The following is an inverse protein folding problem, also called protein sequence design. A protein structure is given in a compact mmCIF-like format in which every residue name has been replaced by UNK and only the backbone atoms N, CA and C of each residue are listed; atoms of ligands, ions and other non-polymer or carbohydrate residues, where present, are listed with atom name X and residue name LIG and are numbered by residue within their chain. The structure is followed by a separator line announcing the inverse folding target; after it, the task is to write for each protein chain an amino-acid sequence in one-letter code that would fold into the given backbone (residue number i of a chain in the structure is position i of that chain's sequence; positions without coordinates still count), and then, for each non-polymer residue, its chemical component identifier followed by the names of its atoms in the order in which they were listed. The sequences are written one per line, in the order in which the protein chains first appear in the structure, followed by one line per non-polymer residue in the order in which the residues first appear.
data_IF_680664773221
#
_entry.id   IF_680664773221
#
_cell.length_a   1.000
_cell.length_b   1.000
_cell.length_c   1.000
_cell.angle_alpha   90.00
_cell.angle_beta   90.00
_cell.angle_gamma   90.00
#
_symmetry.space_group_name_H-M   'P 1'
#
loop_
_entity.id
_entity.type
_entity.pdbx_description
1 polymer ?
#
# COMPACT_ATOMS: atom_id res chain seq x y z
N UNK A 1 23.88 8.39 5.63
CA UNK A 1 23.67 8.02 4.46
C UNK A 1 22.00 8.76 3.83
N UNK A 2 22.08 8.94 2.45
CA UNK A 2 20.83 9.47 2.55
C UNK A 2 19.80 8.58 2.31
N UNK A 3 19.86 7.07 1.82
CA UNK A 3 18.60 5.92 2.42
C UNK A 3 18.29 6.03 3.99
N UNK A 4 19.15 6.54 5.17
CA UNK A 4 19.02 6.52 6.42
C UNK A 4 17.86 7.89 6.43
N UNK A 5 18.69 8.70 5.96
CA UNK A 5 17.48 10.22 5.96
C UNK A 5 15.76 9.44 5.29
N UNK A 6 16.02 9.43 3.99
CA UNK A 6 14.48 8.94 3.95
C UNK A 6 14.09 8.20 4.48
N UNK A 7 14.50 6.89 4.99
CA UNK A 7 13.94 5.79 6.03
C UNK A 7 13.43 6.51 7.26
N UNK A 8 14.49 7.43 7.55
CA UNK A 8 13.32 7.79 9.37
C UNK A 8 12.54 8.92 8.82
N UNK A 9 12.37 9.62 7.56
CA UNK A 9 11.40 10.45 7.23
C UNK A 9 10.08 9.85 7.19
N UNK A 10 9.95 8.72 6.47
CA UNK A 10 9.46 7.86 6.47
C UNK A 10 8.50 7.29 7.53
N UNK A 11 9.49 6.66 8.53
CA UNK A 11 9.25 6.19 10.00
C UNK A 11 8.22 7.61 10.25
N UNK A 12 8.25 8.89 10.61
CA UNK A 12 7.97 9.36 11.35
C UNK A 12 6.41 9.25 10.79
N UNK A 13 6.09 9.22 9.49
CA UNK A 13 4.62 9.07 9.21
C UNK A 13 3.68 7.91 9.64
N UNK A 14 4.54 6.75 9.96
CA UNK A 14 3.90 5.37 10.88
C UNK A 14 4.02 6.26 12.48
N UNK A 15 3.90 6.94 12.77
CA UNK A 15 3.75 7.97 14.51
C UNK A 15 4.77 7.87 15.24
N UNK A 16 5.96 7.68 14.46
CA UNK A 16 7.17 7.66 14.81
C UNK A 16 7.86 7.21 16.03
N UNK A 17 8.94 7.72 16.67
CA UNK A 17 9.37 7.04 17.92
C UNK A 17 10.62 6.08 17.36
N UNK A 18 10.44 5.68 16.65
CA UNK A 18 11.89 4.77 15.99
C UNK A 18 12.64 5.39 14.94
N UNK A 19 13.86 5.53 15.60
CA UNK A 19 15.17 5.68 14.72
C UNK A 19 15.76 4.69 13.95
N UNK A 20 16.59 4.83 12.79
CA UNK A 20 17.03 4.40 12.19
C UNK A 20 18.38 4.59 11.61
N UNK A 21 19.69 4.25 12.29
CA UNK A 21 20.61 4.13 12.27
C UNK A 21 21.70 3.12 11.12
N UNK A 22 22.87 3.40 10.25
CA UNK A 22 23.60 2.50 9.69
C UNK A 22 25.03 2.35 10.26
N UNK A 23 25.22 0.87 10.83
CA UNK A 23 26.20 0.89 11.34
C UNK A 23 27.34 -0.29 10.27
N UNK A 24 28.40 0.36 9.81
CA UNK A 24 29.34 -0.18 8.90
C UNK A 24 30.61 -0.88 9.22
N UNK A 25 30.45 -2.01 9.44
CA UNK A 25 31.32 -2.65 10.07
C UNK A 25 32.67 -2.65 8.41
N UNK A 26 33.92 -2.41 8.83
CA UNK A 26 34.94 -1.80 8.21
C UNK A 26 35.52 -3.30 7.46
N UNK A 27 36.12 -3.27 6.12
CA UNK A 27 36.55 -4.54 5.91
C UNK A 27 38.02 -4.93 6.61
N UNK A 28 38.00 -6.06 7.18
CA UNK A 28 38.80 -6.75 7.89
C UNK A 28 39.95 -7.56 6.96
N UNK A 29 41.09 -7.26 6.69
CA UNK A 29 41.96 -8.69 5.60
C UNK A 29 42.96 -9.15 6.85
N UNK A 30 42.46 -10.17 7.00
CA UNK A 30 43.16 -11.67 8.03
C UNK A 30 43.80 -12.22 7.09
N UNK A 31 45.15 -12.60 7.38
CA UNK A 31 46.44 -13.47 6.81
C UNK A 31 45.20 -14.65 6.08
N UNK A 32 45.77 -14.99 4.81
CA UNK A 32 45.37 -16.10 4.01
C UNK A 32 44.16 -15.58 2.91
N UNK A 33 43.92 -14.58 2.41
CA UNK A 33 43.11 -14.11 1.69
C UNK A 33 41.77 -13.96 2.04
N UNK A 34 41.42 -14.57 3.60
CA UNK A 34 39.78 -14.12 3.83
C UNK A 34 39.61 -12.77 4.62
N UNK A 35 38.85 -12.02 3.45
CA UNK A 35 38.28 -11.07 3.94
C UNK A 35 37.41 -10.98 5.00
N UNK A 36 36.87 -10.46 6.23
CA UNK A 36 35.97 -10.46 7.17
C UNK A 36 35.24 -8.92 7.57
N UNK A 37 34.32 -8.58 8.00
CA UNK A 37 33.75 -7.56 8.49
C UNK A 37 32.81 -6.76 7.39
N UNK A 38 32.59 -6.74 6.13
CA UNK A 38 32.16 -6.51 5.31
C UNK A 38 30.73 -6.31 5.37
N UNK A 39 30.04 -5.90 6.63
CA UNK A 39 28.24 -6.13 6.79
C UNK A 39 28.04 -4.68 6.92
N UNK A 40 26.28 -4.21 6.64
CA UNK A 40 26.19 -3.18 7.36
C UNK A 40 25.18 -3.62 8.04
N UNK A 41 25.29 -3.02 9.34
CA UNK A 41 24.58 -3.58 10.52
C UNK A 41 23.32 -2.47 10.57
N UNK A 42 22.28 -2.72 11.27
CA UNK A 42 21.34 -1.89 11.41
C UNK A 42 20.57 -1.47 12.97
N UNK A 43 21.04 -0.25 13.26
CA UNK A 43 20.89 -0.17 14.94
C UNK A 43 19.64 0.76 14.74
N UNK A 44 18.79 0.09 15.48
CA UNK A 44 17.53 1.19 15.89
C UNK A 44 17.17 1.36 17.26
N UNK A 45 16.95 2.86 17.50
CA UNK A 45 16.55 3.62 18.89
C UNK A 45 14.79 3.51 18.86
N UNK A 46 14.64 3.26 19.90
CA UNK A 46 13.04 3.22 19.86
C UNK A 46 13.04 4.59 21.79
N UNK A 47 12.44 5.60 20.88
CA UNK A 47 12.57 7.06 21.68
C UNK A 47 13.99 7.18 22.19
N UNK A 48 14.53 7.54 21.57
CA UNK A 48 16.15 7.45 22.01
C UNK A 48 16.91 6.29 22.67
N UNK A 49 16.50 5.55 23.34
CA UNK A 49 16.66 3.95 23.60
C UNK A 49 17.10 3.37 22.55
N UNK A 50 18.60 2.55 22.43
CA UNK A 50 18.99 1.89 21.65
C UNK A 50 18.29 -0.09 21.96
N UNK A 51 17.58 -0.26 20.75
CA UNK A 51 17.07 -1.83 20.69
C UNK A 51 17.90 -2.69 20.29
N UNK A 52 18.58 -3.34 20.96
CA UNK A 52 19.55 -4.23 20.31
C UNK A 52 18.90 -5.60 19.28
N UNK A 53 17.87 -6.15 20.39
CA UNK A 53 17.04 -7.15 19.45
C UNK A 53 15.76 -6.22 19.35
N UNK A 54 15.75 -5.68 18.24
CA UNK A 54 14.38 -4.81 17.56
C UNK A 54 13.61 -6.13 17.52
N UNK A 55 13.99 -7.23 16.49
CA UNK A 55 12.75 -8.20 15.81
C UNK A 55 11.72 -8.79 17.05
N UNK A 56 12.43 -9.00 18.43
CA UNK A 56 11.92 -9.74 19.76
C UNK A 56 10.86 -8.46 20.44
N UNK A 57 11.42 -7.23 20.43
CA UNK A 57 10.76 -5.82 20.84
C UNK A 57 9.48 -5.53 20.30
N UNK A 58 9.91 -4.93 18.98
CA UNK A 58 8.67 -3.99 17.91
C UNK A 58 7.73 -4.88 17.74
N UNK A 59 6.35 -4.81 17.37
CA UNK A 59 5.35 -5.66 16.89
C UNK A 59 5.35 -5.45 15.64
N UNK A 60 4.91 -6.66 14.88
CA UNK A 60 4.56 -6.71 13.76
C UNK A 60 4.43 -6.08 12.71
N UNK A 61 3.45 -4.51 13.09
CA UNK A 61 2.70 -3.48 12.35
C UNK A 61 4.17 -2.82 12.25
N UNK A 62 4.52 -2.28 13.21
CA UNK A 62 6.55 -1.68 13.25
C UNK A 62 7.24 -2.09 12.79
N UNK A 63 7.39 -3.43 12.59
CA UNK A 63 8.58 -3.84 12.24
C UNK A 63 8.09 -4.05 10.37
N UNK A 64 7.05 -4.22 9.77
CA UNK A 64 6.41 -3.76 8.61
C UNK A 64 6.47 -2.46 8.00
N UNK A 65 6.02 -1.12 8.98
CA UNK A 65 6.97 -0.42 8.93
C UNK A 65 7.56 0.58 8.76
N UNK A 66 9.18 -0.57 9.27
CA UNK A 66 10.23 -0.01 9.15
C UNK A 66 10.66 -0.94 8.10
N UNK A 67 10.68 -1.97 7.74
CA UNK A 67 10.65 -2.63 6.41
C UNK A 67 10.51 -1.76 4.99
N UNK A 68 9.24 -1.51 4.98
CA UNK A 68 8.41 -0.65 4.03
C UNK A 68 9.58 0.93 3.59
N UNK A 69 9.84 1.07 5.20
CA UNK A 69 10.03 2.79 5.18
C UNK A 69 11.75 2.85 4.49
N UNK A 70 12.57 1.81 4.74
CA UNK A 70 13.86 1.22 4.60
C UNK A 70 13.52 0.98 2.63
N UNK A 71 12.69 0.09 2.02
CA UNK A 71 12.73 -0.55 0.80
C UNK A 71 12.47 0.78 -0.11
N UNK A 72 11.31 1.60 0.51
CA UNK A 72 11.32 2.74 -0.27
C UNK A 72 11.91 3.84 -0.59
N UNK A 73 12.78 4.31 0.47
CA UNK A 73 13.58 5.29 0.65
C UNK A 73 15.18 4.29 -0.03
N UNK A 74 15.65 2.83 -0.16
CA UNK A 74 16.35 2.48 -1.15
C UNK A 74 15.96 2.56 -2.68
N UNK A 75 14.86 2.46 -2.55
CA UNK A 75 14.62 2.61 -4.35
C UNK A 75 14.55 3.68 -4.66
N UNK A 76 14.54 4.80 -3.83
CA UNK A 76 14.18 6.60 -3.98
C UNK A 76 15.58 7.18 -4.22
N UNK A 77 16.74 6.40 -3.72
CA UNK A 77 17.72 7.04 -3.54
C UNK A 77 18.79 6.26 -4.96
N UNK A 78 18.19 5.35 -5.82
CA UNK A 78 18.87 4.41 -6.70
C UNK A 78 18.29 4.82 -7.71
N UNK A 79 17.58 5.71 -8.47
CA UNK A 79 17.20 5.74 -9.57
C UNK A 79 18.07 6.11 -10.76
N UNK A 80 18.03 4.90 -11.80
CA UNK A 80 19.07 4.94 -12.94
C UNK A 80 18.55 6.28 -13.71
N UNK A 81 19.62 6.66 -13.76
CA UNK A 81 19.51 8.75 -14.41
C UNK A 81 19.15 7.80 -15.88
N UNK A 82 17.84 8.93 -16.49
CA UNK A 82 17.29 8.64 -17.56
C UNK A 82 16.95 7.42 -18.14
N UNK A 83 16.49 6.58 -16.73
CA UNK A 83 15.19 5.24 -17.09
C UNK A 83 13.80 5.63 -16.57
N UNK A 84 12.76 5.10 -17.63
CA UNK A 84 11.78 5.37 -16.64
C UNK A 84 11.54 4.68 -15.28
N UNK A 85 10.89 5.33 -14.09
CA UNK A 85 10.90 5.06 -13.00
C UNK A 85 9.12 4.36 -12.75
N UNK A 86 9.56 3.03 -12.62
CA UNK A 86 8.46 2.62 -11.91
C UNK A 86 8.46 2.02 -10.84
N UNK A 87 7.65 1.90 -10.28
CA UNK A 87 7.25 1.59 -8.53
C UNK A 87 5.84 0.36 -8.86
N UNK A 88 5.98 -0.45 -8.55
CA UNK A 88 5.70 -1.51 -8.33
C UNK A 88 5.27 -2.52 -7.13
N UNK A 89 4.02 -2.13 -6.79
CA UNK A 89 3.34 -2.46 -5.37
C UNK A 89 3.08 -3.62 -5.32
N UNK A 90 2.95 -5.03 -5.51
CA UNK A 90 2.40 -6.22 -5.95
C UNK A 90 1.71 -6.35 -4.01
N UNK A 91 0.35 -6.27 -3.75
CA UNK A 91 -0.46 -6.68 -2.64
C UNK A 91 1.18 -6.38 -1.61
N UNK A 92 0.86 -4.99 -1.24
CA UNK A 92 1.97 -4.71 -0.21
C UNK A 92 1.40 -4.72 0.86
N UNK A 93 0.02 -5.06 1.37
CA UNK A 93 -0.65 -5.09 2.36
C UNK A 93 -0.56 -6.52 3.33
N UNK A 94 -0.60 -7.71 2.65
CA UNK A 94 -0.67 -8.69 3.84
C UNK A 94 0.25 -8.24 5.02
N UNK A 95 1.11 -7.34 5.44
CA UNK A 95 1.94 -7.22 6.31
C UNK A 95 1.48 -6.05 7.13
N UNK A 96 0.55 -5.29 6.56
CA UNK A 96 -0.13 -3.61 7.09
C UNK A 96 -0.73 -3.64 7.53
N UNK A 97 -0.92 -3.31 9.15
CA UNK A 97 -2.17 -2.98 9.83
C UNK A 97 -2.45 -1.91 9.47
N UNK A 98 -4.64 -1.60 9.42
CA UNK A 98 -5.06 -0.89 8.90
C UNK A 98 -4.70 0.98 9.44
N UNK A 99 -4.13 0.90 10.35
CA UNK A 99 -3.26 2.43 11.13
C UNK A 99 -2.37 2.87 9.87
N UNK A 100 -1.53 1.73 9.25
CA UNK A 100 -0.59 1.80 8.60
C UNK A 100 -0.55 2.09 7.35
N UNK A 101 -2.01 1.78 6.42
CA UNK A 101 -1.91 2.09 5.26
C UNK A 101 -2.39 3.07 4.57
N UNK A 102 -3.18 4.24 5.44
CA UNK A 102 -3.13 5.94 5.37
C UNK A 102 -1.92 6.22 5.59
N UNK A 103 -0.96 6.26 6.32
CA UNK A 103 0.65 6.74 6.16
C UNK A 103 1.43 6.37 5.19
N UNK A 104 0.91 4.59 4.56
CA UNK A 104 1.72 4.75 3.40
C UNK A 104 1.42 5.54 2.25
N UNK A 105 -0.01 5.48 1.55
CA UNK A 105 -0.15 7.00 0.46
C UNK A 105 0.00 7.75 0.75
N UNK A 106 0.31 8.25 2.06
CA UNK A 106 0.94 10.08 2.30
C UNK A 106 2.32 9.80 1.72
N UNK A 107 2.95 8.61 2.04
CA UNK A 107 4.30 8.87 1.64
C UNK A 107 4.57 8.56 0.19
N UNK A 108 3.96 7.71 -0.18
CA UNK A 108 3.46 7.25 -1.88
C UNK A 108 2.95 9.01 -2.48
N UNK A 109 1.96 9.74 -2.22
CA UNK A 109 1.64 10.90 -2.75
C UNK A 109 2.92 11.81 -2.07
N UNK A 110 3.49 11.88 -1.44
CA UNK A 110 4.68 13.23 -0.96
C UNK A 110 5.90 12.74 -1.88
N UNK A 111 6.38 11.77 -1.52
CA UNK A 111 8.06 11.02 -2.33
C UNK A 111 8.40 10.58 -3.52
N UNK A 112 7.16 10.17 -4.30
CA UNK A 112 6.71 9.30 -5.40
C UNK A 112 6.05 9.77 -6.37
N UNK A 113 4.54 10.64 -6.17
CA UNK A 113 3.71 10.70 -7.36
C UNK A 113 3.72 12.31 -7.78
N UNK A 114 3.46 13.18 -6.47
CA UNK A 114 3.06 14.29 -6.12
C UNK A 114 4.98 15.10 -6.29
N UNK A 115 5.90 14.29 -6.86
CA UNK A 115 7.21 15.16 -6.47
C UNK A 115 7.58 15.65 -8.34
N UNK A 116 8.38 16.85 -8.50
CA UNK A 116 8.80 16.86 -10.05
C UNK A 116 9.02 16.03 -11.17
N UNK A 117 8.74 16.21 -11.95
CA UNK A 117 8.57 14.99 -12.92
C UNK A 117 9.91 14.21 -13.45
N UNK A 118 11.00 14.87 -13.17
CA UNK A 118 12.34 13.88 -13.00
C UNK A 118 12.49 13.03 -11.98
N UNK A 119 11.99 13.45 -10.91
CA UNK A 119 11.91 12.24 -9.52
C UNK A 119 10.83 11.42 -9.63
N UNK A 120 9.54 11.72 -10.45
CA UNK A 120 8.00 11.07 -10.25
C UNK A 120 8.70 9.66 -10.70
N UNK A 121 7.71 8.66 -10.12
CA UNK A 121 7.83 7.34 -10.22
C UNK A 121 5.96 6.91 -11.10
N UNK A 122 6.31 6.30 -12.12
CA UNK A 122 5.14 5.55 -12.57
C UNK A 122 4.74 4.76 -11.32
N UNK A 123 3.73 4.54 -10.66
CA UNK A 123 3.44 3.55 -9.52
C UNK A 123 2.19 2.81 -10.67
N UNK A 124 2.31 1.63 -9.87
CA UNK A 124 1.23 0.32 -10.24
C UNK A 124 1.20 -0.29 -8.70
N UNK A 125 -0.27 -0.30 -8.54
CA UNK A 125 -0.53 -0.93 -7.80
C UNK A 125 -1.42 -2.40 -7.71
N UNK A 126 -0.92 -3.30 -6.87
CA UNK A 126 -2.02 -4.81 -7.46
C UNK A 126 -2.83 -5.19 -5.66
N UNK A 127 -4.19 -5.39 -6.26
CA UNK A 127 -4.77 -5.74 -4.47
C UNK A 127 -5.98 -6.79 -4.95
N UNK A 128 -5.32 -7.61 -3.54
CA UNK A 128 -6.62 -8.20 -3.65
C UNK A 128 -8.63 -7.48 -2.68
N UNK A 129 -7.50 -6.93 -1.95
CA UNK A 129 -8.50 -6.57 -0.94
C UNK A 129 -9.42 -5.12 -1.41
N UNK A 130 -10.72 -5.17 -1.40
CA UNK A 130 -11.26 -4.39 -1.88
C UNK A 130 -11.90 -3.19 -1.49
N UNK A 131 -11.59 -3.47 0.03
CA UNK A 131 -11.40 -1.86 1.22
C UNK A 131 -10.16 -0.84 0.20
N UNK A 132 -9.32 -1.75 0.90
CA UNK A 132 -7.99 -0.86 0.09
C UNK A 132 -8.34 -0.41 -1.29
N UNK A 133 -8.30 -1.26 -2.25
CA UNK A 133 -8.62 -0.71 -3.33
C UNK A 133 -9.76 0.69 -3.52
N UNK A 134 -10.80 0.84 -2.76
CA UNK A 134 -11.85 2.10 -2.61
C UNK A 134 -11.28 2.63 -1.82
N UNK A 135 -9.76 2.47 -0.55
CA UNK A 135 -9.32 3.74 0.03
C UNK A 135 -8.97 4.29 -0.88
N UNK A 136 -7.43 3.56 -1.46
CA UNK A 136 -6.77 4.31 -2.43
C UNK A 136 -7.32 5.25 -3.59
N UNK A 137 -8.50 4.82 -3.86
CA UNK A 137 -9.46 5.04 -4.86
C UNK A 137 -9.94 6.42 -4.51
N UNK A 138 -10.17 6.81 -3.22
CA UNK A 138 -10.88 7.86 -2.59
C UNK A 138 -9.26 9.34 -2.18
N UNK A 139 -8.57 8.42 -1.95
CA UNK A 139 -7.23 8.99 -1.82
C UNK A 139 -6.69 9.90 -2.84
N UNK A 140 -6.57 9.18 -3.56
CA UNK A 140 -5.81 9.70 -5.12
C UNK A 140 -6.95 10.64 -6.34
N UNK A 141 -8.25 9.92 -5.91
CA UNK A 141 -9.19 10.95 -7.14
C UNK A 141 -8.82 10.02 -8.76
N UNK A 142 -9.45 10.08 -9.26
CA UNK A 142 -9.45 9.62 -10.53
C UNK A 142 -8.78 10.67 -11.86
N UNK A 143 -8.17 11.71 -10.96
CA UNK A 143 -7.57 12.40 -12.50
C UNK A 143 -6.70 11.86 -13.12
N UNK A 144 -5.38 11.72 -12.07
CA UNK A 144 -3.89 11.28 -12.35
C UNK A 144 -4.17 9.06 -12.36
N UNK A 145 -5.28 8.90 -11.92
CA UNK A 145 -4.86 7.83 -11.60
C UNK A 145 -5.86 6.80 -12.51
N UNK A 146 -5.52 5.62 -12.60
CA UNK A 146 -6.57 4.20 -13.56
C UNK A 146 -6.74 3.06 -12.72
N UNK A 147 -8.14 2.95 -12.82
CA UNK A 147 -8.59 2.01 -11.52
C UNK A 147 -9.12 0.91 -12.92
N UNK A 148 -8.50 0.04 -12.13
CA UNK A 148 -8.70 -1.60 -13.13
C UNK A 148 -9.52 -2.76 -11.98
N UNK A 149 -10.84 -3.32 -12.32
CA UNK A 149 -11.12 -4.24 -11.69
C UNK A 149 -10.90 -5.75 -12.37
N UNK A 150 -10.02 -6.68 -12.44
CA UNK A 150 -10.18 -7.86 -12.75
C UNK A 150 -10.93 -9.28 -11.90
N UNK A 151 -11.80 -9.64 -12.38
CA UNK A 151 -12.81 -10.46 -11.86
C UNK A 151 -12.38 -12.15 -13.06
N UNK A 152 -12.64 -12.77 -12.15
CA UNK A 152 -12.56 -14.24 -12.68
C UNK A 152 -14.04 -14.95 -13.25
N UNK A 153 -13.94 -15.31 -14.08
CA UNK A 153 -15.38 -15.34 -15.19
C UNK A 153 -15.33 -17.36 -15.41
N UNK A 154 -16.18 -18.07 -15.50
CA UNK A 154 -16.19 -19.62 -15.61
C UNK A 154 -17.03 -19.84 -16.81
N UNK A 155 -16.23 -20.56 -17.64
CA UNK A 155 -17.30 -20.42 -18.64
C UNK A 155 -18.34 -22.12 -18.39
N UNK A 156 -19.46 -22.35 -18.95
CA UNK A 156 -19.98 -23.01 -18.59
C UNK A 156 -19.47 -24.87 -19.44
N UNK A 157 -18.96 -24.37 -20.41
CA UNK A 157 -17.81 -25.83 -21.20
C UNK A 157 -16.88 -25.61 -21.16
N UNK A 158 -15.63 -25.01 -20.15
CA UNK A 158 -14.44 -25.21 -19.84
C UNK A 158 -13.78 -25.21 -18.23
N UNK A 159 -12.77 -25.99 -17.83
CA UNK A 159 -12.72 -26.15 -16.83
C UNK A 159 -11.51 -25.21 -16.61
N UNK A 160 -11.59 -24.40 -17.13
CA UNK A 160 -10.67 -22.97 -16.52
C UNK A 160 -11.31 -21.41 -16.18
N UNK A 161 -10.96 -20.83 -15.87
CA UNK A 161 -11.41 -19.84 -15.63
C UNK A 161 -10.85 -18.83 -16.46
N UNK A 162 -11.53 -17.69 -16.83
CA UNK A 162 -10.80 -16.60 -17.65
C UNK A 162 -10.79 -14.95 -17.10
N UNK A 163 -9.89 -14.33 -17.18
CA UNK A 163 -10.08 -12.98 -16.31
C UNK A 163 -10.80 -12.03 -17.43
N UNK A 164 -12.17 -11.67 -16.80
CA UNK A 164 -12.77 -10.65 -16.82
C UNK A 164 -12.68 -9.16 -16.39
N UNK A 165 -11.74 -8.21 -17.60
CA UNK A 165 -11.45 -6.59 -16.88
C UNK A 165 -12.80 -5.71 -17.11
N UNK A 166 -13.22 -5.07 -15.91
CA UNK A 166 -14.31 -4.23 -15.58
C UNK A 166 -13.63 -2.98 -15.53
N UNK A 167 -13.97 -2.02 -16.77
CA UNK A 167 -13.66 -0.67 -16.80
C UNK A 167 -14.93 0.41 -16.61
N UNK A 168 -16.32 -0.10 -15.99
CA UNK A 168 -17.08 0.87 -16.65
C UNK A 168 -17.29 1.51 -15.10
N UNK A 169 -17.68 2.89 -15.29
CA UNK A 169 -18.33 3.60 -14.44
C UNK A 169 -19.10 3.83 -13.73
N UNK A 170 -19.84 3.25 -12.30
CA UNK A 170 -20.78 3.20 -11.89
C UNK A 170 -20.68 1.97 -11.63
N UNK A 171 -21.84 2.15 -9.62
CA UNK A 171 -21.75 0.13 -9.52
C UNK A 171 -23.64 0.56 -10.16
N UNK A 172 -23.99 0.72 -10.52
CA UNK A 172 -25.39 0.18 -11.38
C UNK A 172 -25.07 -0.38 -12.77
N UNK A 173 -23.91 0.57 -13.95
CA UNK A 173 -23.85 -0.13 -14.93
C UNK A 173 -23.21 -0.63 -14.69
N UNK A 174 -21.67 -1.40 -13.60
CA UNK A 174 -21.29 -2.84 -12.94
C UNK A 174 -22.38 -3.70 -12.49
N UNK A 175 -23.15 -3.40 -11.93
CA UNK A 175 -24.38 -4.40 -11.98
C UNK A 175 -25.17 -4.60 -12.73
N UNK A 176 -25.53 -4.20 -13.66
CA UNK A 176 -26.46 -4.40 -14.92
C UNK A 176 -25.23 -5.56 -16.10
N UNK A 177 -24.12 -4.85 -15.76
CA UNK A 177 -22.97 -5.81 -16.93
C UNK A 177 -22.78 -7.56 -16.36
N UNK A 178 -22.63 -7.59 -14.55
CA UNK A 178 -22.63 -8.44 -14.12
C UNK A 178 -23.91 -9.01 -14.13
N UNK A 179 -24.64 -8.60 -14.03
CA UNK A 179 -26.74 -9.40 -14.20
C UNK A 179 -25.90 -10.02 -16.00
N UNK A 180 -25.59 -9.44 -16.77
CA UNK A 180 -25.83 -9.70 -18.15
C UNK A 180 -24.59 -11.02 -18.04
N UNK A 181 -23.81 -10.94 -17.66
CA UNK A 181 -22.76 -12.14 -17.59
C UNK A 181 -23.20 -13.19 -16.57
N UNK A 182 -24.73 -13.24 -16.23
CA UNK A 182 -25.13 -14.48 -15.30
C UNK A 182 -24.25 -14.73 -13.98
N UNK A 183 -23.68 -13.51 -13.54
CA UNK A 183 -22.77 -13.54 -12.20
C UNK A 183 -23.56 -12.85 -10.92
N UNK A 184 -24.75 -13.76 -10.78
CA UNK A 184 -25.60 -12.77 -9.81
C UNK A 184 -25.28 -12.08 -8.38
N UNK A 185 -23.98 -12.83 -8.40
CA UNK A 185 -23.52 -12.53 -6.73
C UNK A 185 -22.61 -11.29 -6.75
N UNK A 186 -21.91 -10.49 -7.72
CA UNK A 186 -21.31 -9.70 -7.89
C UNK A 186 -22.38 -8.76 -8.46
N UNK A 187 -23.40 -8.82 -9.35
CA UNK A 187 -24.30 -8.11 -9.69
C UNK A 187 -25.14 -7.36 -8.27
N UNK A 188 -25.15 -8.10 -7.54
CA UNK A 188 -26.01 -7.84 -5.64
C UNK A 188 -25.13 -7.24 -4.64
N UNK A 189 -23.70 -7.74 -4.85
CA UNK A 189 -23.16 -6.65 -4.48
C UNK A 189 -22.85 -4.97 -5.27
N UNK A 190 -23.02 -5.38 -6.34
CA UNK A 190 -22.66 -3.71 -6.73
C UNK A 190 -24.13 -2.82 -6.65
N UNK A 191 -25.21 -3.54 -6.46
CA UNK A 191 -26.17 -3.10 -6.14
C UNK A 191 -26.57 -2.61 -4.86
N UNK A 192 -26.06 -3.12 -3.53
CA UNK A 192 -26.12 -3.19 -2.65
C UNK A 192 -25.49 -2.02 -2.72
N UNK A 193 -23.37 -2.01 -3.20
CA UNK A 193 -22.58 -0.78 -2.82
C UNK A 193 -23.55 0.39 -3.31
N UNK A 194 -24.14 0.48 -4.38
CA UNK A 194 -24.85 1.64 -5.05
C UNK A 194 -26.20 2.61 -3.89
N UNK A 195 -26.65 1.44 -3.48
CA UNK A 195 -27.53 1.79 -2.27
C UNK A 195 -27.47 2.13 -1.34
N UNK A 196 -25.99 1.70 -0.53
CA UNK A 196 -25.71 2.38 0.38
C UNK A 196 -24.89 3.94 0.27
N UNK A 197 -24.24 4.32 -1.08
CA UNK A 197 -24.04 5.28 -1.30
C UNK A 197 -24.95 6.23 -1.06
N UNK A 198 -26.17 6.04 -1.97
CA UNK A 198 -27.33 6.94 -2.28
C UNK A 198 -28.01 6.83 -0.95
N UNK A 199 -28.12 6.41 -0.05
CA UNK A 199 -28.63 6.43 1.41
C UNK A 199 -27.57 7.15 2.24
N UNK A 200 -25.77 7.21 2.15
CA UNK A 200 -25.08 8.02 2.88
C UNK A 200 -25.35 9.84 1.80
N UNK A 201 -25.75 9.72 1.48
CA UNK A 201 -25.57 11.09 0.29
C UNK A 201 -26.89 11.42 1.06
N UNK A 202 -28.41 10.61 1.10
CA UNK A 202 -29.12 11.41 1.32
C UNK A 202 -28.96 11.89 2.72
N UNK A 203 -28.31 11.08 3.68
CA UNK A 203 -28.58 11.23 5.12
C UNK A 203 -27.42 12.50 5.17
N UNK A 204 -26.51 12.60 4.49
CA UNK A 204 -25.12 13.82 4.76
C UNK A 204 -26.31 15.04 4.43
N UNK A 205 -26.59 14.88 2.83
CA UNK A 205 -27.43 16.05 2.17
C UNK A 205 -28.70 16.46 3.36
N UNK A 206 -29.38 15.85 3.93
CA UNK A 206 -30.35 16.10 5.53
C UNK A 206 -30.44 16.49 6.55
N UNK A 207 -28.69 15.96 6.81
CA UNK A 207 -28.24 16.08 8.13
C UNK A 207 -28.95 15.10 8.72
N UNK A 208 -29.44 14.03 8.70
CA UNK A 208 -30.03 13.02 9.33
C UNK A 208 -28.97 12.29 10.41
N UNK A 209 -29.61 11.92 11.60
CA UNK A 209 -28.84 11.75 12.53
C UNK A 209 -28.94 10.06 12.55
N UNK A 210 -27.79 9.01 11.49
CA UNK A 210 -28.33 8.10 11.76
C UNK A 210 -27.39 7.01 12.94
N UNK A 211 -28.25 6.23 13.59
CA UNK A 211 -27.67 5.98 14.76
C UNK A 211 -27.18 4.79 14.65
N UNK A 212 -26.05 4.44 15.06
CA UNK A 212 -25.68 3.48 14.58
C UNK A 212 -25.80 2.20 16.18
N UNK A 213 -26.19 1.51 15.39
CA UNK A 213 -26.79 -0.11 16.36
C UNK A 213 -25.45 -0.64 16.35
N UNK A 214 -24.29 -0.72 17.00
CA UNK A 214 -23.66 -1.40 17.11
C UNK A 214 -24.33 -3.09 17.26
N UNK A 215 -23.83 -3.54 16.25
CA UNK A 215 -24.30 -5.44 16.63
C UNK A 215 -24.11 -5.99 17.55
N UNK A 216 -24.92 -5.95 18.51
CA UNK A 216 -24.76 -7.08 19.91
C UNK A 216 -25.07 -8.40 19.54
N UNK A 217 -23.54 -9.05 19.71
CA UNK A 217 -24.24 -10.29 19.43
C UNK A 217 -24.67 -10.78 20.22
#
# INVERSE_FOLDING_TARGET
SSIEKDTNTFLNYFGGGIKVSFEFSGITYIRRKVISGNHIGLRIEFYNNHIPKHQFFLNEARLSALAISLYLASIKVNPTAGALKVLVLDDLLIGLDMSNRLPLLKILKNHFIEVPENERFQTIMTTYDKVWFELVRNFFGNEKWKYIEIFSKSLDDKDFEIPLIVNEKGYITRAKHYLAEKDYKASAVYIRTEFERIVKLICSSRKLLVVYKKNVK
#
